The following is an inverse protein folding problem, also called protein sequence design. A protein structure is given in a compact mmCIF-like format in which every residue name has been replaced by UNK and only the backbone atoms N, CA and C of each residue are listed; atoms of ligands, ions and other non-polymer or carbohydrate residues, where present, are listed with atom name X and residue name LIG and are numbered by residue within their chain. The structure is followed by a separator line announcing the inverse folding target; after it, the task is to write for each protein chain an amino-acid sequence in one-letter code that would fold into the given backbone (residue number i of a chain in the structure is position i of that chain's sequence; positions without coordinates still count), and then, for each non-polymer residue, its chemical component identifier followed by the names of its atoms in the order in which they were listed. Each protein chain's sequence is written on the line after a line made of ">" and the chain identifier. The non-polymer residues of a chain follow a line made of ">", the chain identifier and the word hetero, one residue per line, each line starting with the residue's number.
data_IF_365092460770
#
_entry.id   IF_365092460770
#
_cell.length_a   1.000
_cell.length_b   1.000
_cell.length_c   1.000
_cell.angle_alpha   90.00
_cell.angle_beta   90.00
_cell.angle_gamma   90.00
#
_symmetry.space_group_name_H-M   'P 1'
#
loop_
_entity.id
_entity.type
_entity.pdbx_description
1 polymer ?
#
# COMPACT_ATOMS: atom_id res chain seq x y z
N UNK A 1 6.28 -33.47 -24.48
CA UNK A 1 4.82 -32.56 -25.03
C UNK A 1 3.74 -32.90 -23.86
N UNK A 2 3.97 -31.53 -22.83
CA UNK A 2 3.12 -31.02 -21.78
C UNK A 2 2.13 -30.05 -22.77
N UNK A 3 0.87 -30.10 -22.29
CA UNK A 3 -0.39 -29.19 -23.10
C UNK A 3 0.22 -27.83 -21.55
N UNK A 4 0.14 -26.72 -22.04
CA UNK A 4 0.21 -25.81 -21.56
C UNK A 4 -0.23 -25.27 -20.16
N UNK A 5 0.24 -25.56 -18.97
CA UNK A 5 -0.33 -25.53 -17.53
C UNK A 5 -0.08 -24.39 -17.47
N UNK A 6 -0.63 -23.12 -18.10
CA UNK A 6 -1.10 -21.99 -18.26
C UNK A 6 -2.42 -22.30 -19.01
N UNK A 7 -3.50 -22.01 -17.63
CA UNK A 7 -4.69 -22.27 -18.71
C UNK A 7 -4.79 -20.90 -19.59
N UNK A 8 -5.30 -20.96 -20.63
CA UNK A 8 -5.20 -19.81 -21.54
C UNK A 8 -6.47 -20.13 -21.18
N UNK A 9 -7.43 -19.19 -20.17
CA UNK A 9 -8.61 -18.87 -20.07
C UNK A 9 -9.08 -17.85 -20.70
N UNK A 10 -9.54 -18.02 -21.82
CA UNK A 10 -10.75 -17.81 -22.70
C UNK A 10 -11.96 -17.05 -22.41
N UNK A 11 -11.89 -15.87 -21.88
CA UNK A 11 -12.87 -15.52 -21.19
C UNK A 11 -13.29 -14.47 -22.21
N UNK A 12 -14.22 -14.21 -23.06
CA UNK A 12 -14.69 -13.33 -24.39
C UNK A 12 -14.10 -13.33 -25.31
N UNK A 13 -12.90 -14.46 -25.69
CA UNK A 13 -11.82 -14.46 -26.66
C UNK A 13 -10.97 -13.67 -26.17
N UNK A 14 -10.82 -13.36 -25.31
CA UNK A 14 -9.40 -12.77 -24.18
C UNK A 14 -8.57 -13.81 -23.55
N UNK A 15 -7.26 -13.74 -24.00
CA UNK A 15 -6.45 -14.67 -23.84
C UNK A 15 -5.82 -14.34 -22.08
N UNK A 16 -6.37 -14.39 -21.33
CA UNK A 16 -6.19 -13.93 -19.52
C UNK A 16 -5.13 -15.13 -19.03
N UNK A 17 -3.98 -14.45 -19.33
CA UNK A 17 -2.67 -15.74 -19.21
C UNK A 17 -2.45 -15.11 -17.58
N UNK A 18 -1.98 -14.04 -17.20
CA UNK A 18 -1.36 -13.50 -15.98
C UNK A 18 -2.21 -14.13 -14.67
N UNK A 19 -3.89 -13.77 -15.02
CA UNK A 19 -4.76 -13.86 -14.01
C UNK A 19 -5.24 -15.69 -13.67
N UNK A 20 -4.61 -16.48 -14.53
CA UNK A 20 -4.43 -17.86 -14.34
C UNK A 20 -3.13 -18.06 -13.99
N UNK A 21 -2.26 -17.75 -13.99
CA UNK A 21 -0.84 -17.94 -13.71
C UNK A 21 -0.84 -17.29 -12.17
N UNK A 22 -1.82 -16.51 -11.38
CA UNK A 22 -2.12 -15.83 -10.18
C UNK A 22 -2.96 -16.74 -9.27
N UNK A 23 -4.06 -17.52 -9.76
CA UNK A 23 -4.33 -18.25 -9.50
C UNK A 23 -3.95 -19.77 -9.07
N UNK A 24 -3.37 -20.03 -8.16
CA UNK A 24 -2.78 -21.67 -7.97
C UNK A 24 -3.64 -22.36 -7.62
N UNK A 25 -4.17 -23.33 -8.63
CA UNK A 25 -5.58 -24.42 -7.98
C UNK A 25 -5.06 -24.88 -7.60
N UNK A 26 -5.25 -25.42 -5.71
CA UNK A 26 -4.77 -26.36 -4.93
C UNK A 26 -5.21 -27.90 -5.40
N UNK A 27 -5.91 -28.22 -6.67
CA UNK A 27 -6.03 -29.63 -7.51
C UNK A 27 -4.82 -29.91 -8.36
N UNK A 28 -4.21 -29.01 -8.73
CA UNK A 28 -3.05 -29.32 -9.80
C UNK A 28 -1.87 -30.17 -8.55
N UNK A 29 -1.99 -29.39 -7.64
CA UNK A 29 -1.01 -29.69 -6.11
C UNK A 29 -1.39 -31.38 -5.84
N UNK A 30 -2.45 -31.39 -6.14
CA UNK A 30 -2.80 -33.02 -5.53
C UNK A 30 -1.70 -34.64 -6.51
N UNK A 31 -1.02 -33.81 -7.19
CA UNK A 31 0.16 -34.84 -7.59
C UNK A 31 1.17 -34.67 -6.96
N UNK A 32 1.57 -33.80 -5.77
CA UNK A 32 2.64 -33.39 -5.21
C UNK A 32 2.11 -33.37 -3.75
N UNK A 33 1.79 -34.82 -2.90
CA UNK A 33 1.24 -34.23 -1.96
C UNK A 33 1.74 -33.30 -0.26
N UNK A 34 3.18 -33.81 -0.40
CA UNK A 34 3.80 -32.68 1.06
C UNK A 34 3.78 -31.05 0.61
N UNK A 35 3.43 -31.19 -0.99
CA UNK A 35 3.64 -29.50 -1.69
C UNK A 35 2.19 -29.06 -0.83
N UNK A 36 1.31 -30.08 -1.82
CA UNK A 36 -0.08 -29.24 -1.38
C UNK A 36 -0.25 -29.39 0.01
N UNK A 37 -0.18 -29.57 0.52
CA UNK A 37 -0.03 -29.79 2.82
C UNK A 37 0.67 -28.16 2.96
N UNK A 38 1.75 -28.05 2.59
CA UNK A 38 2.32 -26.80 3.05
C UNK A 38 1.66 -25.52 2.13
N UNK A 39 0.94 -26.03 0.89
CA UNK A 39 0.45 -24.68 0.50
C UNK A 39 -1.02 -24.39 1.21
N UNK A 40 -1.78 -25.30 1.53
CA UNK A 40 -2.62 -25.38 1.98
C UNK A 40 -2.56 -25.02 3.24
N UNK A 41 -1.95 -25.46 4.34
CA UNK A 41 -1.60 -24.79 5.46
C UNK A 41 -1.18 -22.85 5.40
N UNK A 42 -0.43 -23.11 4.53
CA UNK A 42 -0.40 -21.64 4.39
C UNK A 42 -1.15 -20.38 4.07
N UNK A 43 -1.99 -21.11 3.19
CA UNK A 43 -3.25 -20.31 2.58
C UNK A 43 -4.49 -19.98 3.78
N UNK A 44 -4.58 -21.13 4.48
CA UNK A 44 -5.29 -21.00 5.82
C UNK A 44 -4.79 -20.04 6.58
N UNK A 45 -3.48 -20.00 7.35
CA UNK A 45 -3.00 -19.29 7.86
C UNK A 45 -2.64 -17.47 6.94
N UNK A 46 -2.91 -17.65 6.07
CA UNK A 46 -2.99 -16.12 5.50
C UNK A 46 -4.53 -15.74 5.36
N UNK A 47 -5.39 -16.10 5.25
CA UNK A 47 -6.88 -16.14 5.07
C UNK A 47 -7.26 -15.94 6.40
N UNK A 48 -6.56 -16.32 8.06
CA UNK A 48 -6.61 -15.78 8.86
C UNK A 48 -6.13 -14.44 9.16
N UNK A 49 -5.00 -14.33 8.42
CA UNK A 49 -4.18 -12.88 8.91
C UNK A 49 -5.25 -11.71 7.88
N UNK A 50 -5.76 -12.13 6.85
CA UNK A 50 -6.56 -11.16 5.95
C UNK A 50 -7.50 -10.81 6.90
N UNK A 51 -7.94 -11.54 7.62
CA UNK A 51 -9.34 -11.14 8.45
C UNK A 51 -9.18 -10.22 9.64
N UNK A 52 -7.61 -10.31 10.24
CA UNK A 52 -7.31 -9.57 11.52
C UNK A 52 -6.46 -8.33 11.28
N UNK A 53 -6.29 -8.36 9.39
CA UNK A 53 -5.59 -7.14 9.21
C UNK A 53 -6.43 -6.09 8.77
N UNK A 54 -7.42 -7.23 7.80
CA UNK A 54 -8.87 -6.32 7.44
C UNK A 54 -9.42 -5.35 8.31
N UNK A 55 -9.64 -6.42 9.90
CA UNK A 55 -10.15 -5.43 11.03
C UNK A 55 -9.19 -4.26 11.44
N UNK A 56 -8.26 -4.54 11.07
CA UNK A 56 -6.85 -3.62 11.44
C UNK A 56 -7.13 -2.19 10.89
N UNK A 57 -7.60 -2.50 9.88
CA UNK A 57 -7.68 -1.36 8.59
C UNK A 57 -8.38 -0.13 8.67
N UNK A 58 -9.87 -1.05 9.79
CA UNK A 58 -10.74 0.26 10.39
C UNK A 58 -10.44 0.66 10.93
N UNK A 59 -10.13 1.07 12.11
CA UNK A 59 -9.40 1.95 12.91
C UNK A 59 -8.51 2.59 12.88
N UNK A 60 -7.28 2.03 12.16
CA UNK A 60 -6.73 2.73 10.69
C UNK A 60 -6.84 4.20 10.17
N UNK A 61 -7.71 3.63 9.46
CA UNK A 61 -8.63 4.78 8.30
C UNK A 61 -9.31 5.70 9.28
N UNK A 62 -9.47 5.32 10.31
CA UNK A 62 -10.51 6.04 11.09
C UNK A 62 -9.45 7.25 11.46
N UNK A 63 -7.93 6.66 12.11
CA UNK A 63 -7.19 7.35 13.09
C UNK A 63 -6.41 8.46 11.65
N UNK A 64 -6.45 8.04 10.95
CA UNK A 64 -5.65 9.00 9.45
C UNK A 64 -6.85 9.52 8.91
N UNK A 65 -7.99 9.51 8.62
CA UNK A 65 -8.95 10.14 8.33
C UNK A 65 -9.94 11.23 9.60
N UNK A 66 -9.41 11.53 11.32
CA UNK A 66 -9.44 12.33 11.52
C UNK A 66 -8.63 13.29 12.20
N UNK A 67 -7.35 12.63 12.20
CA UNK A 67 -5.49 13.47 12.54
C UNK A 67 -5.42 14.36 12.09
N UNK A 68 -4.91 15.35 12.19
CA UNK A 68 -4.50 16.21 11.42
C UNK A 68 -3.08 16.95 11.55
N UNK A 69 -2.20 15.92 11.24
CA UNK A 69 -0.40 15.47 11.77
C UNK A 69 0.05 15.96 9.86
N UNK A 70 -0.40 15.74 8.97
CA UNK A 70 -0.10 16.01 7.60
C UNK A 70 -1.17 17.19 6.72
N UNK A 71 -0.36 17.79 5.87
CA UNK A 71 -1.49 18.75 5.46
C UNK A 71 -2.79 17.93 4.52
N UNK A 72 -4.15 18.58 4.20
CA UNK A 72 -5.17 18.00 3.56
C UNK A 72 -4.98 17.04 2.55
N UNK A 73 -4.12 17.59 1.71
CA UNK A 73 -3.78 17.30 0.33
C UNK A 73 -2.88 15.68 0.60
N UNK A 74 -1.72 15.52 1.30
CA UNK A 74 -1.16 14.04 1.79
C UNK A 74 -1.72 13.35 2.44
N UNK A 75 -2.87 13.82 3.46
CA UNK A 75 -4.24 13.17 4.04
C UNK A 75 -5.22 12.07 2.78
N UNK A 76 -5.41 13.01 1.79
CA UNK A 76 -6.28 12.58 0.64
C UNK A 76 -5.68 11.26 0.40
N UNK A 77 -4.59 11.58 -0.07
CA UNK A 77 -3.41 10.43 -0.69
C UNK A 77 -3.43 9.54 0.09
N UNK A 78 -2.62 9.26 1.58
CA UNK A 78 -2.42 8.49 2.20
C UNK A 78 -3.78 7.33 2.62
N UNK A 79 -5.14 8.48 2.69
CA UNK A 79 -6.67 7.49 2.45
C UNK A 79 -6.44 6.53 1.28
N UNK A 80 -6.53 7.20 0.12
CA UNK A 80 -6.60 6.53 -0.99
C UNK A 80 -5.59 5.07 -0.98
N UNK A 81 -4.38 5.18 -0.76
CA UNK A 81 -3.35 4.39 -0.09
C UNK A 81 -4.08 3.45 1.06
N UNK A 82 -4.90 3.99 1.65
CA UNK A 82 -5.10 2.88 2.97
C UNK A 82 -6.56 2.26 2.17
N UNK A 83 -7.05 2.72 1.24
CA UNK A 83 -8.46 2.63 0.85
C UNK A 83 -8.57 0.74 -0.47
N UNK A 84 -6.96 1.14 -0.86
CA UNK A 84 -6.48 0.52 -1.89
C UNK A 84 -5.65 -0.78 -1.03
N UNK A 85 -5.51 -0.81 0.05
CA UNK A 85 -5.13 -2.10 0.97
C UNK A 85 -6.21 -2.71 1.35
N UNK A 86 -7.14 -2.15 1.43
CA UNK A 86 -8.42 -2.91 1.91
C UNK A 86 -9.16 -3.47 1.00
N UNK A 87 -9.27 -2.85 0.06
CA UNK A 87 -9.64 -3.31 -1.48
C UNK A 87 -8.72 -4.29 -2.02
N UNK A 88 -7.54 -4.59 -1.86
CA UNK A 88 -6.64 -5.78 -1.65
C UNK A 88 -6.65 -6.82 -1.40
N UNK A 89 -6.59 -6.90 -0.05
CA UNK A 89 -6.95 -7.94 1.17
C UNK A 89 -8.56 -8.20 0.72
N UNK A 90 -9.39 -7.40 0.54
CA UNK A 90 -11.07 -8.30 0.17
C UNK A 90 -10.81 -9.38 -1.08
N UNK A 91 -10.22 -8.64 -2.32
CA UNK A 91 -10.26 -8.96 -3.48
C UNK A 91 -9.33 -10.54 -3.06
N UNK A 92 -8.25 -10.34 -2.64
CA UNK A 92 -7.20 -11.55 -2.34
C UNK A 92 -8.18 -12.51 -1.08
N UNK A 93 -8.98 -11.99 -0.23
CA UNK A 93 -10.18 -13.43 0.24
C UNK A 93 -11.10 -13.85 -0.77
N UNK A 94 -11.63 -13.03 -1.57
CA UNK A 94 -12.57 -13.56 -2.53
C UNK A 94 -11.76 -14.70 -3.64
N UNK A 95 -10.50 -14.27 -4.00
CA UNK A 95 -9.91 -15.51 -5.12
C UNK A 95 -8.78 -16.53 -4.28
N UNK A 96 -9.11 -16.45 -2.91
CA UNK A 96 -8.71 -17.89 -2.34
C UNK A 96 -9.86 -18.77 -1.82
N UNK A 97 -11.38 -17.88 -1.90
CA UNK A 97 -12.20 -19.13 -2.10
C UNK A 97 -12.79 -19.85 -3.32
N UNK A 98 -12.24 -19.02 -4.40
CA UNK A 98 -11.96 -19.92 -5.67
C UNK A 98 -10.78 -20.33 -5.72
N UNK A 99 -10.09 -20.54 -5.21
CA UNK A 99 -8.87 -21.41 -4.88
C UNK A 99 -8.82 -22.59 -4.22
N UNK A 100 -9.61 -22.54 -3.35
CA UNK A 100 -10.37 -23.83 -2.24
C UNK A 100 -11.68 -24.45 -3.26
N UNK A 101 -12.22 -23.56 -3.92
CA UNK A 101 -13.27 -24.52 -4.91
C UNK A 101 -14.49 -24.06 -3.69
N UNK A 102 -14.58 -23.61 -3.02
CA UNK A 102 -15.52 -22.93 -2.02
C UNK A 102 -17.12 -22.37 -3.21
N UNK A 103 -16.33 -21.22 -4.34
CA UNK A 103 -16.87 -20.95 -5.27
C UNK A 103 -16.07 -21.90 -6.74
N UNK A 104 -17.15 -22.46 -6.97
CA UNK A 104 -16.87 -23.29 -8.49
C UNK A 104 -16.53 -22.49 -9.15
N UNK A 105 -15.81 -23.16 -10.33
CA UNK A 105 -16.09 -22.69 -11.71
C UNK A 105 -16.37 -24.13 -12.51
N UNK A 106 -17.80 -23.38 -12.48
CA UNK A 106 -18.91 -24.44 -13.16
C UNK A 106 -18.91 -24.05 -14.76
N UNK A 107 -18.32 -22.86 -15.51
CA UNK A 107 -18.50 -22.87 -16.80
C UNK A 107 -19.44 -21.75 -16.66
N UNK A 108 -20.17 -21.01 -15.96
CA UNK A 108 -20.92 -20.48 -15.60
C UNK A 108 -20.88 -18.90 -16.48
N UNK A 109 -20.67 -18.20 -16.87
CA UNK A 109 -20.05 -17.03 -17.50
C UNK A 109 -20.19 -15.69 -16.30
N UNK A 110 -21.23 -16.13 -15.17
CA UNK A 110 -21.19 -15.09 -14.22
C UNK A 110 -19.99 -15.65 -12.60
N UNK A 111 -19.57 -16.72 -12.84
CA UNK A 111 -18.76 -17.05 -12.11
C UNK A 111 -17.13 -16.70 -12.49
N UNK A 112 -17.04 -16.78 -13.43
CA UNK A 112 -15.63 -16.91 -14.42
C UNK A 112 -15.67 -15.17 -14.73
N UNK A 113 -16.51 -14.34 -14.87
CA UNK A 113 -16.92 -12.89 -14.77
C UNK A 113 -16.09 -12.08 -13.70
N UNK A 114 -16.88 -12.73 -12.27
CA UNK A 114 -16.64 -12.22 -10.98
C UNK A 114 -14.88 -12.70 -10.27
N UNK A 115 -14.36 -14.22 -11.02
CA UNK A 115 -12.98 -14.15 -11.09
C UNK A 115 -12.22 -13.06 -11.62
N UNK A 116 -12.93 -12.85 -12.86
CA UNK A 116 -11.94 -11.79 -14.07
C UNK A 116 -11.82 -10.28 -13.33
N UNK A 117 -13.23 -10.09 -12.63
CA UNK A 117 -13.47 -8.88 -12.07
C UNK A 117 -12.56 -8.75 -10.39
N UNK A 118 -12.43 -9.70 -9.61
CA UNK A 118 -11.98 -9.62 -8.55
C UNK A 118 -10.04 -9.41 -8.91
N UNK A 119 -9.68 -10.42 -9.93
CA UNK A 119 -8.42 -10.63 -10.09
C UNK A 119 -7.80 -9.14 -10.54
N UNK A 120 -8.30 -8.60 -11.79
CA UNK A 120 -8.53 -7.37 -12.37
C UNK A 120 -8.15 -6.17 -11.25
N UNK A 121 -9.46 -6.17 -10.70
CA UNK A 121 -9.52 -4.87 -9.13
C UNK A 121 -8.00 -5.06 -8.32
N UNK A 122 -7.94 -6.35 -8.08
CA UNK A 122 -6.81 -6.75 -7.06
C UNK A 122 -5.34 -6.27 -7.49
N UNK A 123 -5.38 -6.30 -8.99
CA UNK A 123 -4.03 -5.22 -9.43
C UNK A 123 -3.98 -4.03 -10.19
N UNK A 124 -5.20 -3.66 -9.96
CA UNK A 124 -5.19 -2.48 -9.72
C UNK A 124 -4.54 -1.66 -8.58
N UNK A 125 -5.26 -2.07 -7.49
CA UNK A 125 -5.24 -1.91 -6.24
C UNK A 125 -3.43 -1.78 -5.96
N UNK A 126 -3.11 -3.09 -5.99
CA UNK A 126 -1.44 -3.18 -5.68
C UNK A 126 -0.91 -2.54 -6.84
N UNK A 127 -1.12 -2.15 -8.30
CA UNK A 127 -0.04 -1.02 -9.28
C UNK A 127 -0.42 0.41 -7.88
N UNK A 128 -1.77 1.13 -7.72
CA UNK A 128 -2.16 2.04 -6.36
C UNK A 128 -1.37 2.02 -5.45
N UNK A 129 -0.93 1.23 -4.94
CA UNK A 129 -0.34 0.85 -3.49
C UNK A 129 1.19 1.14 -3.97
N UNK A 130 1.71 0.37 -4.79
CA UNK A 130 3.17 0.72 -5.03
C UNK A 130 3.43 1.87 -5.76
N UNK A 131 2.51 2.68 -6.18
CA UNK A 131 2.75 4.17 -6.71
C UNK A 131 2.30 5.08 -5.70
N UNK A 132 2.67 4.44 -4.16
CA UNK A 132 2.57 5.21 -2.78
C UNK A 132 3.97 6.78 -3.24
N UNK A 133 5.11 5.51 -3.60
CA UNK A 133 6.09 6.78 -3.42
C UNK A 133 5.95 7.66 -4.61
N UNK A 134 5.87 7.94 -6.06
CA UNK A 134 5.80 8.79 -6.74
C UNK A 134 4.34 9.73 -6.48
N UNK A 135 3.49 9.26 -5.45
CA UNK A 135 2.41 9.91 -5.14
C UNK A 135 3.07 11.05 -4.12
N UNK A 136 3.60 10.45 -2.93
CA UNK A 136 4.27 11.04 -1.86
C UNK A 136 4.87 12.30 -2.22
N UNK A 137 5.71 11.70 -3.37
CA UNK A 137 7.06 12.42 -4.17
C UNK A 137 6.68 13.74 -4.15
N UNK A 138 5.62 13.47 -5.16
CA UNK A 138 5.11 14.50 -6.13
C UNK A 138 4.32 15.43 -5.17
N UNK A 139 3.58 15.09 -4.29
CA UNK A 139 2.91 15.80 -4.11
C UNK A 139 3.88 16.99 -2.64
N UNK A 140 4.90 16.21 -1.77
CA UNK A 140 6.23 16.85 -1.31
C UNK A 140 6.62 18.02 -2.14
N UNK A 141 6.95 17.73 -3.57
CA UNK A 141 7.49 18.67 -4.70
C UNK A 141 6.87 19.99 -4.55
N UNK A 142 5.41 19.78 -4.69
CA UNK A 142 4.54 21.14 -4.90
C UNK A 142 4.75 22.07 -3.43
N UNK A 143 4.56 21.19 -2.29
CA UNK A 143 4.70 21.70 -0.79
C UNK A 143 5.74 22.19 -0.92
N UNK A 144 7.00 21.69 -1.17
CA UNK A 144 8.08 22.62 -1.30
C UNK A 144 8.49 23.79 -2.03
N UNK A 145 8.03 23.90 -3.03
CA UNK A 145 8.20 24.77 -4.29
C UNK A 145 6.71 25.75 -3.47
N UNK A 146 5.85 25.58 -3.24
CA UNK A 146 4.84 26.61 -2.65
C UNK A 146 4.54 26.71 -1.22
N UNK A 147 5.91 26.44 -0.55
CA UNK A 147 6.00 26.74 1.36
C UNK A 147 5.74 27.84 1.76
N UNK A 148 5.50 29.05 1.14
CA UNK A 148 4.69 30.44 1.81
C UNK A 148 3.30 30.38 1.75
N UNK A 149 2.68 29.70 0.39
CA UNK A 149 1.25 29.99 0.47
C UNK A 149 0.92 28.65 0.63
N UNK A 150 1.03 27.38 0.83
CA UNK A 150 0.41 25.86 0.67
C UNK A 150 -0.38 25.73 2.05
N UNK A 151 -0.24 26.07 2.96
CA UNK A 151 -1.21 26.06 4.45
C UNK A 151 -2.52 26.75 3.57
N UNK A 152 -2.47 27.95 3.30
CA UNK A 152 -3.19 29.03 3.32
C UNK A 152 -4.15 28.92 1.88
N UNK A 153 -3.45 28.42 1.15
CA UNK A 153 -3.95 27.54 -0.15
C UNK A 153 -4.12 26.68 -0.38
N UNK A 154 -5.58 25.59 0.10
CA UNK A 154 -5.56 23.71 -0.24
C UNK A 154 -5.31 23.72 -1.06
N UNK A 155 -5.22 24.07 -2.33
CA UNK A 155 -4.30 23.28 -3.31
C UNK A 155 -5.11 22.19 -3.86
N UNK A 156 -6.35 22.10 -3.77
CA UNK A 156 -6.63 20.52 -3.80
C UNK A 156 -6.40 19.99 -4.87
N UNK A 157 -6.47 20.50 -6.01
CA UNK A 157 -5.93 20.04 -7.32
C UNK A 157 -5.23 18.94 -7.13
N UNK A 158 -4.05 19.13 -6.60
CA UNK A 158 -2.65 18.39 -6.56
C UNK A 158 -3.13 17.03 -5.86
N UNK A 159 -3.79 16.88 -4.99
CA UNK A 159 -3.93 15.68 -4.90
C UNK A 159 -5.32 14.71 -5.56
N UNK A 160 -6.28 15.85 -6.09
CA UNK A 160 -7.17 15.26 -7.49
C UNK A 160 -6.57 14.43 -8.47
N UNK A 161 -5.41 15.24 -8.70
CA UNK A 161 -4.89 14.98 -10.23
C UNK A 161 -4.28 13.76 -9.77
N UNK A 162 -3.68 13.73 -8.61
CA UNK A 162 -2.91 12.05 -8.00
C UNK A 162 -4.20 11.01 -8.42
N UNK A 163 -5.13 11.48 -7.57
CA UNK A 163 -6.52 10.48 -6.94
C UNK A 163 -7.13 10.03 -8.69
N UNK A 164 -7.04 11.20 -9.45
CA UNK A 164 -7.76 10.51 -10.53
C UNK A 164 -7.04 10.19 -11.56
N UNK A 165 -5.58 10.16 -11.54
CA UNK A 165 -4.42 9.80 -12.54
C UNK A 165 -4.44 8.45 -12.55
N UNK A 166 -4.39 7.91 -10.87
CA UNK A 166 -4.57 6.75 -10.48
C UNK A 166 -5.37 5.74 -10.32
N UNK A 167 -6.69 6.61 -10.93
CA UNK A 167 -8.16 5.62 -10.98
C UNK A 167 -8.06 5.28 -12.40
N UNK A 168 -7.34 6.04 -13.96
CA UNK A 168 -7.08 5.54 -14.62
C UNK A 168 -6.16 4.98 -15.18
N UNK A 169 -5.10 5.08 -14.11
CA UNK A 169 -3.59 4.44 -15.01
C UNK A 169 -3.83 3.33 -14.39
N UNK A 170 -4.48 2.61 -13.34
CA UNK A 170 -4.12 1.70 -12.29
C UNK A 170 -4.92 0.37 -12.93
N UNK A 171 -6.25 0.46 -13.02
CA UNK A 171 -6.91 0.08 -14.01
C UNK A 171 -6.28 -1.07 -15.52
N UNK A 172 -6.08 0.12 -16.56
CA UNK A 172 -5.73 0.03 -17.80
C UNK A 172 -4.25 -0.76 -17.70
N UNK A 173 -3.37 -0.44 -16.19
CA UNK A 173 -2.50 -1.67 -16.63
C UNK A 173 -2.57 -2.45 -15.90
N UNK A 174 -3.63 -2.94 -15.15
CA UNK A 174 -4.28 -3.78 -14.57
C UNK A 174 -4.37 -5.05 -15.37
N UNK A 175 -5.66 -4.19 -16.36
CA UNK A 175 -5.76 -5.13 -17.41
C UNK A 175 -4.70 -5.41 -18.46
N UNK A 176 -3.67 -4.91 -19.22
CA UNK A 176 -2.54 -4.82 -19.89
C UNK A 176 -1.84 -6.01 -19.01
N UNK A 177 -1.36 -5.98 -17.71
CA UNK A 177 -0.98 -6.69 -17.36
C UNK A 177 -1.80 -8.53 -17.09
N UNK A 178 -3.09 -8.08 -17.30
CA UNK A 178 -3.65 -9.15 -17.48
C UNK A 178 -3.60 -10.12 -18.36
N UNK A 179 -3.82 -9.21 -19.87
CA UNK A 179 -3.74 -9.90 -21.35
C UNK A 179 -2.19 -10.22 -21.42
N UNK A 180 -1.12 -9.60 -20.75
CA UNK A 180 0.22 -9.39 -21.56
C UNK A 180 0.41 -11.17 -21.59
N UNK A 181 0.57 -11.75 -22.59
CA UNK A 181 1.32 -13.12 -22.87
C UNK A 181 3.04 -12.71 -23.13
N UNK A 182 3.22 -11.86 -22.25
CA UNK A 182 4.47 -12.03 -22.18
C UNK A 182 5.28 -13.03 -21.21
N UNK A 183 6.19 -14.10 -21.54
CA UNK A 183 6.79 -14.78 -20.71
C UNK A 183 6.84 -14.08 -19.66
N UNK A 184 6.06 -14.89 -18.18
CA UNK A 184 6.69 -13.59 -16.94
C UNK A 184 7.83 -13.89 -16.58
N UNK A 185 8.56 -14.55 -17.03
CA UNK A 185 10.31 -14.79 -16.66
C UNK A 185 11.33 -13.37 -16.72
N UNK A 186 10.90 -13.60 -18.74
CA UNK A 186 11.69 -12.13 -19.14
C UNK A 186 10.83 -10.88 -19.12
N UNK A 187 9.80 -10.76 -18.46
CA UNK A 187 9.23 -9.63 -18.36
C UNK A 187 9.64 -9.08 -16.89
N UNK A 188 9.32 -10.21 -15.72
CA UNK A 188 10.09 -10.02 -14.63
C UNK A 188 11.63 -9.52 -14.42
N UNK A 189 12.22 -10.62 -15.09
CA UNK A 189 13.84 -10.65 -15.31
C UNK A 189 14.53 -8.78 -15.97
N UNK A 190 14.09 -8.97 -16.66
CA UNK A 190 14.82 -8.17 -17.30
C UNK A 190 14.25 -6.85 -17.60
N UNK A 191 12.85 -6.14 -16.90
CA UNK A 191 12.26 -5.04 -17.17
C UNK A 191 11.77 -4.86 -15.91
N UNK A 192 10.90 -5.72 -15.03
CA UNK A 192 10.83 -5.13 -13.91
C UNK A 192 11.50 -5.28 -12.46
N UNK A 193 11.68 -6.08 -12.32
CA UNK A 193 13.55 -5.71 -10.91
C UNK A 193 13.84 -4.62 -11.66
N UNK A 194 14.59 -3.89 -12.97
CA UNK A 194 15.73 -2.94 -12.90
C UNK A 194 14.94 -1.62 -12.88
N UNK A 195 13.38 -1.80 -13.51
CA UNK A 195 12.77 -0.55 -13.19
C UNK A 195 12.17 0.08 -12.12
N UNK A 196 12.07 -1.25 -11.25
CA UNK A 196 11.63 -1.30 -9.50
C UNK A 196 12.84 -0.60 -9.15
N UNK A 197 13.95 -1.50 -9.18
CA UNK A 197 15.66 -0.71 -8.67
C UNK A 197 15.80 0.74 -9.09
N UNK A 198 15.71 0.89 -10.17
CA UNK A 198 15.53 2.23 -10.59
C UNK A 198 14.29 3.41 -10.10
N UNK A 199 13.72 3.05 -9.84
CA UNK A 199 12.12 3.84 -9.00
C UNK A 199 12.52 3.92 -7.59
N UNK A 200 13.20 3.21 -7.01
CA UNK A 200 13.63 2.83 -5.22
C UNK A 200 14.87 3.59 -5.42
N UNK A 201 15.50 3.44 -6.37
CA UNK A 201 16.90 4.81 -6.12
C UNK A 201 16.10 6.25 -6.71
N UNK A 202 15.52 6.31 -7.83
CA UNK A 202 15.27 7.54 -8.12
C UNK A 202 14.32 8.20 -7.16
N UNK A 203 13.20 7.43 -6.01
CA UNK A 203 12.68 7.96 -4.82
C UNK A 203 14.07 8.52 -4.07
N UNK A 204 14.38 7.44 -3.51
CA UNK A 204 15.47 7.68 -2.53
C UNK A 204 16.82 9.20 -2.98
N UNK A 205 16.98 9.54 -4.01
CA UNK A 205 17.39 10.56 -4.06
C UNK A 205 16.53 11.88 -4.42
N UNK A 206 15.61 11.81 -4.98
CA UNK A 206 14.77 12.80 -4.77
C UNK A 206 13.85 13.07 -3.33
N UNK A 207 13.89 12.43 -2.70
CA UNK A 207 13.65 12.64 -0.92
C UNK A 207 14.61 13.18 -0.65
N UNK A 208 16.09 12.55 -0.67
CA UNK A 208 17.20 12.66 0.09
C UNK A 208 17.38 14.26 -0.54
N UNK A 209 16.89 14.45 -1.75
CA UNK A 209 17.78 15.91 -2.85
C UNK A 209 16.26 17.25 -1.67
N UNK A 210 15.34 16.25 -1.91
CA UNK A 210 14.08 17.42 -1.35
C UNK A 210 14.33 17.82 0.30
N UNK A 211 14.55 16.47 0.95
CA UNK A 211 15.18 17.05 2.47
C UNK A 211 15.87 17.50 2.66
N UNK A 212 17.00 18.10 2.41
CA UNK A 212 18.27 18.56 2.35
C UNK A 212 18.21 19.99 2.02
N UNK A 213 16.81 20.51 0.53
CA UNK A 213 16.63 21.70 0.11
C UNK A 213 15.69 21.64 1.69
N UNK A 214 14.95 21.57 2.10
CA UNK A 214 14.06 21.44 2.77
C UNK A 214 14.41 22.42 4.21
N UNK A 215 15.49 21.65 5.03
CA UNK A 215 16.39 21.41 5.74
C UNK A 215 16.93 22.98 5.55
N UNK A 216 17.64 22.99 4.71
CA UNK A 216 18.10 24.36 4.34
C UNK A 216 17.65 25.72 4.72
N UNK A 217 16.12 25.61 3.99
CA UNK A 217 15.24 26.62 3.81
C UNK A 217 14.51 26.72 5.35
N UNK A 218 14.39 25.63 6.27
CA UNK A 218 14.05 25.74 7.21
C UNK A 218 15.53 26.70 8.50
N UNK A 219 16.64 25.98 8.53
CA UNK A 219 17.57 26.82 9.13
C UNK A 219 17.55 28.50 8.84
N UNK A 220 17.51 28.66 7.47
CA UNK A 220 17.22 30.20 7.09
C UNK A 220 16.32 31.07 7.68
N UNK A 221 14.75 30.23 7.93
CA UNK A 221 13.96 30.67 8.49
C UNK A 221 14.40 30.95 9.80
N UNK A 222 14.75 30.21 10.42
CA UNK A 222 15.12 30.05 12.19
C UNK A 222 16.23 31.09 12.28
N UNK A 223 17.36 31.46 11.48
CA UNK A 223 18.40 32.75 11.73
C UNK A 223 17.70 33.49 11.40
N UNK A 224 16.42 33.87 10.19
CA UNK A 224 15.99 35.51 9.98
C UNK A 224 14.97 36.11 11.21
N UNK A 225 14.72 34.81 12.07
CA UNK A 225 13.77 35.84 13.04
C UNK A 225 12.24 36.30 12.24
N UNK A 226 12.32 36.11 11.56
CA UNK A 226 10.60 36.65 10.44
C UNK A 226 9.42 35.99 11.36
N UNK A 227 8.73 36.83 12.01
CA UNK A 227 7.34 36.67 12.01
C UNK A 227 6.31 36.04 10.96
N UNK A 228 6.57 36.84 10.19
CA UNK A 228 6.15 36.15 8.34
C UNK A 228 6.05 34.73 8.52
N UNK A 229 7.00 34.20 8.93
CA UNK A 229 7.60 32.93 8.41
C UNK A 229 7.27 31.91 9.37
N UNK A 230 5.81 31.94 10.37
CA UNK A 230 5.77 31.01 11.53
C UNK A 230 5.10 29.35 10.06
N UNK A 231 3.46 29.93 9.50
CA UNK A 231 3.35 28.88 8.16
C UNK A 231 4.31 28.03 7.50
N UNK A 232 5.01 29.18 7.53
CA UNK A 232 6.51 28.40 6.41
C UNK A 232 7.32 27.34 7.00
N UNK A 233 7.70 27.76 8.64
CA UNK A 233 8.21 26.99 9.49
C UNK A 233 7.82 25.81 9.33
N UNK A 234 6.04 26.02 9.76
CA UNK A 234 5.71 24.88 10.77
C UNK A 234 5.21 23.72 8.81
N UNK A 235 5.27 24.38 7.51
CA UNK A 235 5.21 23.76 6.55
C UNK A 235 6.66 23.02 6.52
N UNK A 236 7.56 23.12 6.69
CA UNK A 236 9.17 22.94 6.11
C UNK A 236 9.16 21.80 7.32
N UNK A 237 8.65 21.95 8.40
CA UNK A 237 9.21 20.81 9.75
C UNK A 237 8.07 20.02 9.16
N UNK A 238 6.87 19.88 9.13
CA UNK A 238 5.79 19.12 8.56
C UNK A 238 6.57 18.30 7.64
N UNK A 239 7.67 19.15 6.82
CA UNK A 239 8.12 18.31 4.80
C UNK A 239 8.93 17.11 5.38
N UNK A 240 9.84 18.09 6.61
CA UNK A 240 10.75 16.81 7.06
C UNK A 240 10.21 15.72 7.81
N UNK A 241 9.32 15.63 8.52
CA UNK A 241 8.61 14.45 9.30
C UNK A 241 8.07 13.75 8.11
N UNK A 242 7.39 13.98 7.11
CA UNK A 242 6.87 12.65 5.83
C UNK A 242 8.62 12.48 5.26
N UNK A 243 9.63 13.08 5.34
CA UNK A 243 10.57 12.65 4.37
C UNK A 243 10.79 11.73 5.45
N UNK A 244 11.11 11.72 6.55
CA UNK A 244 11.48 10.95 7.57
C UNK A 244 10.42 9.32 7.22
N UNK A 245 9.26 9.63 7.55
CA UNK A 245 8.01 8.62 7.02
C UNK A 245 8.88 7.94 5.76
N UNK A 246 8.66 8.69 4.88
CA UNK A 246 8.83 8.28 3.49
C UNK A 246 10.36 7.25 3.65
N UNK A 247 11.24 7.90 4.16
CA UNK A 247 12.86 6.56 4.19
C UNK A 247 12.46 5.84 5.23
N UNK A 248 11.63 5.67 5.84
CA UNK A 248 12.11 4.90 6.76
C UNK A 248 10.79 3.21 6.32
N UNK A 249 9.97 3.88 5.43
CA UNK A 249 8.87 3.11 4.78
C UNK A 249 9.91 2.63 3.60
N UNK A 250 10.63 3.32 2.83
CA UNK A 250 12.10 3.17 1.66
C UNK A 250 12.42 1.99 1.84
N UNK A 251 13.07 2.10 3.71
CA UNK A 251 14.18 1.27 3.76
C UNK A 251 13.39 -0.20 4.11
N UNK A 252 12.30 -0.41 4.85
CA UNK A 252 11.10 -1.14 4.94
C UNK A 252 11.29 -2.12 4.14
N UNK A 253 10.05 -1.50 2.58
CA UNK A 253 9.98 -1.90 1.59
C UNK A 253 11.34 -2.78 0.65
N UNK A 254 11.73 -2.09 0.26
CA UNK A 254 13.40 -2.30 0.01
C UNK A 254 13.68 -3.60 0.57
N UNK A 255 14.04 -3.49 1.94
CA UNK A 255 14.42 -4.77 2.66
C UNK A 255 13.08 -6.15 2.10
N UNK A 256 11.92 -5.47 2.12
CA UNK A 256 10.67 -6.66 1.90
C UNK A 256 10.77 -7.32 0.55
N UNK A 257 11.48 -6.67 0.01
CA UNK A 257 11.23 -7.13 -1.90
C UNK A 257 12.47 -7.50 -2.12
N UNK A 258 13.47 -7.50 -1.49
CA UNK A 258 15.01 -8.27 -2.14
C UNK A 258 14.51 -9.47 -1.42
N UNK A 259 13.92 -9.88 -0.02
CA UNK A 259 13.77 -11.13 0.46
C UNK A 259 12.84 -11.93 -0.41
N UNK A 260 11.72 -11.20 -0.87
CA UNK A 260 10.43 -11.65 -1.50
C UNK A 260 11.19 -12.19 -2.81
N UNK A 261 11.52 -11.16 -3.66
CA UNK A 261 12.11 -11.68 -4.91
C UNK A 261 13.41 -12.35 -5.12
N UNK A 262 14.33 -12.16 -3.81
CA UNK A 262 14.98 -13.04 -3.79
C UNK A 262 14.67 -15.27 -3.41
N UNK A 263 13.70 -15.06 -3.18
CA UNK A 263 13.40 -16.33 -2.74
C UNK A 263 12.59 -16.94 -3.84
N UNK A 264 11.94 -16.20 -4.87
CA UNK A 264 11.64 -16.18 -6.17
C UNK A 264 12.66 -16.86 -6.93
N UNK A 265 13.25 -16.11 -7.09
CA UNK A 265 14.44 -15.61 -7.91
C UNK A 265 15.63 -17.20 -8.08
N UNK A 266 16.08 -17.41 -6.51
CA UNK A 266 16.37 -18.74 -5.65
C UNK A 266 15.35 -19.85 -6.32
N UNK A 267 14.47 -19.68 -6.45
CA UNK A 267 13.68 -21.00 -6.50
C UNK A 267 14.07 -21.34 -8.26
N UNK A 268 13.78 -20.29 -8.67
CA UNK A 268 13.63 -20.64 -9.96
C UNK A 268 14.73 -21.40 -10.89
N UNK A 269 16.22 -20.66 -10.07
CA UNK A 269 17.18 -21.37 -10.70
C UNK A 269 17.52 -22.84 -10.05
N UNK A 270 17.11 -23.19 -8.75
CA UNK A 270 17.31 -24.26 -8.04
C UNK A 270 16.67 -25.41 -8.98
N UNK A 271 15.40 -25.37 -9.32
CA UNK A 271 14.67 -26.43 -9.51
C UNK A 271 14.70 -26.34 -11.09
N UNK A 272 15.12 -27.55 -12.14
CA UNK A 272 14.88 -27.86 -13.57
C UNK A 272 13.32 -28.05 -14.05
N UNK A 273 11.95 -28.19 -12.94
CA UNK A 273 11.27 -28.68 -13.71
C UNK A 273 9.73 -27.19 -13.81
N UNK A 274 9.35 -26.39 -14.97
CA UNK A 274 9.40 -25.36 -15.77
C UNK A 274 8.17 -25.15 -14.91
N UNK A 275 6.62 -26.20 -15.00
CA UNK A 275 5.52 -26.39 -14.18
C UNK A 275 5.63 -25.88 -13.25
N UNK A 276 6.53 -27.15 -12.20
CA UNK A 276 6.45 -26.59 -10.45
C UNK A 276 6.84 -25.72 -10.05
N UNK A 277 8.03 -24.98 -10.58
CA UNK A 277 8.56 -24.00 -10.22
C UNK A 277 7.76 -22.50 -10.67
N UNK A 278 6.79 -22.80 -11.30
CA UNK A 278 5.92 -21.83 -11.74
C UNK A 278 4.72 -21.48 -10.99
N UNK A 279 4.28 -22.55 -10.29
CA UNK A 279 3.32 -22.91 -9.42
C UNK A 279 3.62 -22.21 -7.81
N UNK A 280 4.86 -22.87 -7.39
CA UNK A 280 5.48 -22.27 -6.38
C UNK A 280 5.83 -20.96 -6.16
N UNK A 281 6.73 -20.98 -7.47
CA UNK A 281 6.70 -19.16 -7.19
C UNK A 281 5.79 -18.40 -7.52
N UNK A 282 4.40 -18.21 -8.39
CA UNK A 282 3.09 -17.91 -7.61
C UNK A 282 2.77 -17.87 -6.95
N UNK A 283 3.06 -18.83 -5.57
CA UNK A 283 1.79 -19.09 -4.50
C UNK A 283 3.14 -18.40 -3.39
N UNK A 284 4.13 -18.02 -3.68
CA UNK A 284 5.40 -17.37 -2.73
C UNK A 284 5.13 -16.05 -2.99
N UNK A 285 4.64 -15.38 -4.58
CA UNK A 285 4.42 -14.24 -4.93
C UNK A 285 3.55 -13.76 -4.04
N UNK A 286 1.87 -14.74 -4.36
CA UNK A 286 0.40 -14.58 -4.07
C UNK A 286 0.97 -13.99 -1.92
N UNK A 287 1.27 -14.73 -1.64
CA UNK A 287 1.44 -14.58 0.08
C UNK A 287 2.72 -13.59 0.50
N UNK A 288 3.55 -13.52 -0.73
CA UNK A 288 4.41 -12.30 -0.65
C UNK A 288 3.98 -10.98 -0.86
N UNK A 289 2.85 -10.78 -1.40
CA UNK A 289 2.03 -9.40 -2.27
C UNK A 289 0.97 -9.59 -0.71
N UNK A 290 0.60 -10.50 0.06
CA UNK A 290 -0.28 -10.18 1.42
C UNK A 290 0.42 -9.62 2.23
N UNK A 291 1.80 -9.42 2.58
CA UNK A 291 2.92 -9.19 3.37
C UNK A 291 2.79 -7.38 3.30
N UNK A 292 2.57 -6.92 1.84
CA UNK A 292 3.27 -5.41 1.64
C UNK A 292 2.00 -4.69 2.70
N UNK A 293 0.62 -5.16 2.01
CA UNK A 293 0.04 -3.79 3.47
C UNK A 293 0.16 -3.96 4.85
N UNK A 294 0.50 -5.42 4.99
CA UNK A 294 0.33 -5.64 6.52
C UNK A 294 1.76 -4.75 6.98
N UNK A 295 2.33 -4.68 6.64
CA UNK A 295 3.77 -3.79 6.46
C UNK A 295 3.84 -2.52 7.14
N UNK A 296 2.62 -2.18 5.83
CA UNK A 296 2.07 -0.61 5.55
C UNK A 296 1.05 -0.21 6.90
N UNK A 297 0.84 -0.91 7.26
CA UNK A 297 0.16 -0.76 9.23
C UNK A 297 1.04 -0.51 9.50
N UNK A 298 1.86 -2.16 9.99
CA UNK A 298 2.86 -1.31 10.91
C UNK A 298 3.86 -0.22 10.87
N UNK A 299 4.47 -0.63 9.65
CA UNK A 299 5.66 0.97 9.13
C UNK A 299 4.92 2.34 9.19
N UNK A 300 3.60 2.63 8.84
CA UNK A 300 2.71 3.86 9.41
C UNK A 300 2.85 4.18 11.19
N UNK A 301 2.38 3.14 11.44
CA UNK A 301 1.78 3.09 12.98
C UNK A 301 3.51 3.22 13.58
N UNK A 302 4.72 3.09 13.53
CA UNK A 302 5.59 2.82 13.85
C UNK A 302 6.18 3.98 13.60
N UNK A 303 6.12 4.91 11.91
CA UNK A 303 6.90 6.09 12.15
C UNK A 303 6.09 7.35 12.32
N UNK A 304 4.72 7.32 12.66
CA UNK A 304 3.74 8.29 13.35
C UNK A 304 3.10 8.20 14.59
N UNK A 305 4.37 8.32 15.63
CA UNK A 305 3.54 8.33 16.89
C UNK A 305 1.90 8.82 17.43
N UNK A 306 1.61 10.14 16.40
CA UNK A 306 0.59 10.75 16.95
C UNK A 306 -0.61 10.02 16.24
N UNK A 307 -0.42 8.41 14.93
CA UNK A 307 -1.39 7.87 14.67
C UNK A 307 -1.33 6.95 15.68
N UNK A 308 -0.45 6.43 15.84
CA UNK A 308 -0.18 5.04 17.25
C UNK A 308 -0.64 5.13 18.45
N UNK A 309 -0.56 6.32 19.08
CA UNK A 309 -1.64 6.91 20.24
C UNK A 309 -3.37 6.93 20.22
N UNK A 310 -3.35 7.33 19.14
CA UNK A 310 -4.80 7.45 18.79
C UNK A 310 -5.20 6.24 18.52
N UNK A 311 -4.31 5.45 17.53
CA UNK A 311 -4.87 3.88 17.45
C UNK A 311 -5.17 3.06 18.49
N UNK A 312 -4.14 3.29 19.37
CA UNK A 312 -4.28 1.64 20.80
C UNK A 312 -5.40 2.81 21.21
N UNK A 313 -5.72 3.83 21.70
CA UNK A 313 -6.63 4.71 22.30
C UNK A 313 -7.72 4.06 22.17
N UNK A 314 -8.44 4.02 20.82
CA UNK A 314 -9.61 3.10 20.41
C UNK A 314 -10.17 1.61 21.12
N UNK A 315 -8.47 0.96 21.62
CA UNK A 315 -8.56 -0.30 22.08
C UNK A 315 -9.05 -0.15 23.68
N UNK A 316 -8.50 1.21 24.62
CA UNK A 316 -8.23 1.02 25.28
C UNK A 316 -9.75 0.60 26.65
N UNK A 317 -10.49 1.22 25.70
CA UNK A 317 -12.05 1.01 27.13
C UNK A 317 -12.42 -0.28 26.44
N UNK A 318 -12.23 -0.88 25.50
CA UNK A 318 -12.24 -2.75 25.09
C UNK A 318 -11.76 -3.36 26.38
N UNK A 319 -10.31 -2.92 26.33
CA UNK A 319 -9.26 -3.69 27.30
C UNK A 319 -9.05 -3.47 28.42
N UNK A 320 -9.43 -2.02 28.83
CA UNK A 320 -9.84 -1.89 30.17
C UNK A 320 -11.35 -2.22 30.91
N UNK A 321 -12.03 -2.55 30.03
CA UNK A 321 -13.77 -2.98 30.79
C UNK A 321 -14.52 -1.51 31.62
N UNK A 322 -14.28 -0.66 30.53
CA UNK A 322 -14.43 0.66 30.97
C UNK A 322 -16.40 0.63 30.62
N UNK A 323 -17.11 1.20 30.81
CA UNK A 323 -18.30 1.28 30.29
C UNK A 323 -18.59 2.31 29.61
N UNK A 324 -18.61 2.45 28.12
CA UNK A 324 -19.38 3.12 26.98
C UNK A 324 -19.99 3.87 27.54
N UNK A 325 -19.83 5.08 28.26
CA UNK A 325 -20.64 5.96 29.24
C UNK A 325 -19.91 7.12 29.86
N UNK A 326 -19.14 6.98 30.53
CA UNK A 326 -18.50 7.67 31.38
C UNK A 326 -17.31 8.52 30.52
N UNK A 327 -16.92 8.89 29.68
CA UNK A 327 -16.33 9.51 28.73
C UNK A 327 -16.77 10.51 28.29
N UNK A 328 -17.03 11.93 28.84
CA UNK A 328 -18.14 12.80 28.23
C UNK A 328 -17.78 13.22 27.13
N UNK A 329 -18.65 12.92 25.58
CA UNK A 329 -18.76 12.88 24.64
C UNK A 329 -17.56 14.25 24.69
N UNK A 330 -16.42 13.96 23.80
CA UNK A 330 -15.72 14.84 23.33
C UNK A 330 -16.17 15.60 22.50
N UNK A 331 -17.03 16.57 22.01
CA UNK A 331 -18.07 17.45 21.17
C UNK A 331 -16.87 17.63 20.41
N UNK A 332 -17.14 17.21 19.15
CA UNK A 332 -16.87 17.04 17.75
C UNK A 332 -16.87 18.66 17.47
N UNK A 333 -17.03 19.61 17.68
CA UNK A 333 -16.71 20.84 17.91
C UNK A 333 -15.55 20.91 16.95
N UNK A 334 -16.18 20.54 15.81
CA UNK A 334 -14.89 21.09 14.56
C UNK A 334 -14.58 22.58 14.52
N UNK A 335 -14.13 23.23 15.66
CA UNK A 335 -13.54 24.40 16.15
C UNK A 335 -12.13 24.23 15.21
N UNK A 336 -12.12 24.55 14.04
CA UNK A 336 -10.69 24.52 13.61
C UNK A 336 -9.83 25.40 14.45
N UNK A 337 -10.30 26.58 14.76
CA UNK A 337 -9.86 27.28 15.91
C UNK A 337 -8.89 26.67 17.58
N UNK A 338 -9.78 25.71 17.72
CA UNK A 338 -9.22 24.62 18.79
C UNK A 338 -8.05 23.68 18.67
N UNK A 339 -8.22 22.77 17.65
CA UNK A 339 -7.18 21.75 16.79
C UNK A 339 -6.40 22.79 16.63
N UNK A 340 -6.13 24.51 15.67
CA UNK A 340 -5.21 25.25 15.81
C UNK A 340 -4.45 25.25 17.39
N UNK A 341 -5.46 25.58 17.99
CA UNK A 341 -4.45 26.14 19.29
C UNK A 341 -3.62 24.52 19.95
N UNK A 342 -4.61 23.75 20.02
CA UNK A 342 -3.95 22.17 20.46
C UNK A 342 -2.87 21.62 19.39
N UNK A 343 -2.65 22.02 18.26
CA UNK A 343 -1.56 21.82 17.62
C UNK A 343 -0.91 23.14 18.30
N UNK A 344 -0.74 24.78 18.34
CA UNK A 344 0.09 25.26 18.46
C UNK A 344 0.78 24.88 19.98
N UNK A 345 -0.22 24.70 20.84
CA UNK A 345 -0.20 24.77 22.16
C UNK A 345 0.82 23.01 22.47
N UNK A 346 0.95 22.46 21.80
CA UNK A 346 1.56 21.19 21.48
C UNK A 346 2.99 21.49 21.16
N UNK A 347 3.29 22.52 20.25
CA UNK A 347 4.35 23.18 19.86
C UNK A 347 5.01 23.89 20.90
N UNK A 348 4.33 24.38 21.38
CA UNK A 348 5.08 25.13 23.02
C UNK A 348 5.65 24.29 23.20
N UNK A 349 5.03 23.65 23.54
CA UNK A 349 5.27 22.66 24.51
C UNK A 349 6.74 21.54 24.03
N UNK A 350 7.12 21.58 23.13
CA UNK A 350 8.34 20.83 22.35
C UNK A 350 9.17 21.81 22.13
N UNK A 351 9.12 22.92 22.36
CA UNK A 351 10.24 23.76 21.74
C UNK A 351 10.62 24.51 23.44
N UNK A 352 10.04 24.74 24.45
CA UNK A 352 10.53 24.75 25.61
C UNK A 352 11.50 23.61 26.21
#
# INVERSE_FOLDING_TARGET
>A
MIPSLIYHVDIFGWNVTFLSALLVDIRELERFPPLDFIISITTVVEMVLLVFIGLAYLPYFYVVATCSVYHPNLKRIMLLLILNSFLFLFTRFVLILYSFRYIDRTGDETSDLLLLIAGTVRLACMIVVFAMFPFILTERIFAVIYLWDYEHKRRTWISSIIIVGSAIVAPIGAIGLSIAVLEIRAFATYFGIPAFLLAMIGFAWGTGKLSRVNQKTLDDLNRKNCEYGLSAKYQAAENQRCFGFANKFLYFSTFSDFFGTGVVIIHVLLYKQPTLNCLIAGAIFEHYSTLYPISYLFVSLYAVEEWRKKYFSIFEPILCGQKIGDTPPEKANINHDQDTKDYFDYYKSTWA
#
